data_IF_059066946215
#
_entry.id   IF_059066946215
#
_cell.length_a   1.000
_cell.length_b   1.000
_cell.length_c   1.000
_cell.angle_alpha   90.00
_cell.angle_beta   90.00
_cell.angle_gamma   90.00
#
_symmetry.space_group_name_H-M   'P 1'
#
loop_
_entity.id
_entity.type
_entity.pdbx_description
1 polymer ?
#
# COMPACT_ATOMS: atom_id res chain seq x y z
N UNK A 1 9.58 22.11 43.82
CA UNK A 1 8.08 20.94 45.00
C UNK A 1 8.52 20.18 44.75
N UNK A 2 8.37 18.77 45.90
CA UNK A 2 8.64 17.59 45.46
C UNK A 2 8.27 16.73 44.33
N UNK A 3 6.77 17.47 43.84
CA UNK A 3 6.14 16.52 42.31
C UNK A 3 7.28 17.37 41.21
N UNK A 4 7.70 18.49 41.09
CA UNK A 4 8.58 18.72 40.31
C UNK A 4 9.66 17.53 39.79
N UNK A 5 10.37 17.85 40.91
CA UNK A 5 11.66 17.07 40.64
C UNK A 5 11.47 15.63 40.32
N UNK A 6 10.26 14.92 41.01
CA UNK A 6 9.71 13.56 39.91
C UNK A 6 8.91 14.26 38.43
N UNK A 7 8.36 14.69 38.34
CA UNK A 7 7.78 14.87 37.31
C UNK A 7 8.43 15.20 35.92
N UNK A 8 10.00 16.13 36.31
CA UNK A 8 10.50 16.69 35.24
C UNK A 8 11.32 15.05 34.48
N UNK A 9 11.94 14.32 35.80
CA UNK A 9 12.65 13.32 34.71
C UNK A 9 11.79 12.05 33.82
N UNK A 10 10.56 12.28 34.27
CA UNK A 10 9.31 11.46 33.52
C UNK A 10 8.85 11.94 31.95
N UNK A 11 8.34 13.51 32.42
CA UNK A 11 8.38 14.01 31.18
C UNK A 11 9.46 13.73 30.32
N UNK A 12 10.81 14.17 30.51
CA UNK A 12 11.66 14.01 29.39
C UNK A 12 11.85 12.65 28.99
N UNK A 13 11.94 11.20 30.03
CA UNK A 13 11.87 9.94 29.04
C UNK A 13 10.85 10.12 27.99
N UNK A 14 9.41 10.13 28.84
CA UNK A 14 8.60 10.20 27.67
C UNK A 14 8.48 10.99 26.59
N UNK A 15 9.23 11.79 26.55
CA UNK A 15 9.16 12.92 25.02
C UNK A 15 10.06 12.68 24.37
N UNK A 16 11.56 11.74 25.14
CA UNK A 16 12.57 11.63 23.66
C UNK A 16 12.23 9.80 23.37
N UNK A 17 11.16 9.37 24.14
CA UNK A 17 10.64 8.24 23.45
C UNK A 17 9.86 8.57 22.06
N UNK A 18 8.54 9.46 22.61
CA UNK A 18 8.00 9.94 21.70
C UNK A 18 9.13 10.56 20.18
N UNK A 19 9.74 11.02 20.43
CA UNK A 19 10.84 11.73 19.29
C UNK A 19 11.64 10.63 18.46
N UNK A 20 11.92 9.72 19.34
CA UNK A 20 12.41 8.01 18.82
C UNK A 20 11.16 7.97 17.93
N UNK A 21 10.23 7.36 18.71
CA UNK A 21 9.11 7.26 17.66
C UNK A 21 8.72 7.70 16.38
N UNK A 22 8.77 8.96 16.36
CA UNK A 22 8.36 9.99 15.38
C UNK A 22 9.38 10.00 14.54
N UNK A 23 10.78 10.15 14.55
CA UNK A 23 11.89 9.75 13.73
C UNK A 23 11.60 8.94 13.14
N UNK A 24 11.18 7.44 13.41
CA UNK A 24 11.30 6.39 12.86
C UNK A 24 10.29 6.05 12.27
N UNK A 25 9.12 6.89 11.89
CA UNK A 25 7.73 6.48 11.83
C UNK A 25 7.72 7.68 10.34
N UNK A 26 8.30 8.64 10.70
CA UNK A 26 8.65 9.75 9.35
C UNK A 26 9.44 9.31 8.64
N UNK A 27 10.79 8.04 9.05
CA UNK A 27 11.41 7.70 8.25
C UNK A 27 10.73 6.67 6.98
N UNK A 28 9.42 5.91 7.92
CA UNK A 28 9.14 4.82 7.65
C UNK A 28 7.86 5.60 6.22
N UNK A 29 7.52 6.57 6.35
CA UNK A 29 6.41 7.21 5.69
C UNK A 29 7.61 7.65 4.30
N UNK A 30 8.50 8.17 4.81
CA UNK A 30 9.62 8.89 3.32
C UNK A 30 9.60 7.01 2.65
N UNK A 31 9.81 6.22 3.15
CA UNK A 31 10.51 4.74 2.48
C UNK A 31 8.98 4.76 1.48
N UNK A 32 7.68 4.54 2.22
CA UNK A 32 6.38 4.34 1.58
C UNK A 32 6.29 4.74 0.65
N UNK A 33 6.33 6.16 0.37
CA UNK A 33 6.35 6.80 -0.02
C UNK A 33 6.95 6.31 -1.69
N UNK A 34 8.21 6.84 -1.66
CA UNK A 34 9.31 6.43 -2.62
C UNK A 34 8.79 4.63 -3.18
N UNK A 35 8.45 3.74 -2.44
CA UNK A 35 8.01 2.59 -2.60
C UNK A 35 6.63 2.64 -3.56
N UNK A 36 5.63 3.26 -3.00
CA UNK A 36 4.46 3.43 -3.85
C UNK A 36 4.75 3.94 -4.99
N UNK A 37 5.64 5.15 -4.99
CA UNK A 37 5.92 5.19 -6.47
C UNK A 37 6.25 4.50 -7.62
N UNK A 38 7.35 3.77 -7.23
CA UNK A 38 7.68 2.62 -7.72
C UNK A 38 6.91 1.58 -8.59
N UNK A 39 6.11 1.06 -6.95
CA UNK A 39 5.18 -0.01 -7.12
C UNK A 39 3.52 0.56 -8.52
N UNK A 40 3.60 1.97 -8.24
CA UNK A 40 2.71 2.36 -9.28
C UNK A 40 3.01 2.40 -10.69
N UNK A 41 4.19 2.49 -10.84
CA UNK A 41 4.93 2.55 -12.53
C UNK A 41 4.70 0.89 -13.00
N UNK A 42 5.19 0.05 -12.06
CA UNK A 42 4.62 -1.76 -12.52
C UNK A 42 3.39 -1.82 -12.43
N UNK A 43 2.77 -1.33 -11.98
CA UNK A 43 1.05 -1.18 -11.78
C UNK A 43 0.34 -0.79 -13.33
N UNK A 44 1.00 0.55 -13.78
CA UNK A 44 0.94 1.01 -15.20
C UNK A 44 1.35 0.04 -15.87
N UNK A 45 2.33 -0.75 -16.10
CA UNK A 45 2.79 -1.19 -16.86
C UNK A 45 2.43 -2.64 -16.82
N UNK A 46 1.80 -3.34 -15.87
CA UNK A 46 1.27 -4.71 -16.11
C UNK A 46 -0.40 -4.31 -16.69
N UNK A 47 -1.15 -2.87 -16.37
CA UNK A 47 -2.33 -2.69 -16.73
C UNK A 47 -2.08 -3.03 -18.57
N UNK A 48 -1.22 -2.84 -19.18
CA UNK A 48 -0.68 -2.31 -20.38
C UNK A 48 -1.02 -3.77 -21.02
N UNK A 49 -0.28 -4.81 -19.84
CA UNK A 49 -0.06 -6.27 -20.90
C UNK A 49 -1.51 -7.03 -20.42
N UNK A 50 -2.13 -6.44 -19.63
CA UNK A 50 -3.76 -7.00 -19.49
C UNK A 50 -4.61 -6.55 -20.76
N UNK A 51 -4.60 -5.55 -20.98
CA UNK A 51 -5.64 -5.10 -23.06
C UNK A 51 -4.87 -6.50 -23.61
N UNK A 52 -5.31 -6.70 -24.23
CA UNK A 52 -5.24 -7.60 -25.87
C UNK A 52 -4.82 -6.04 -26.63
N UNK A 53 -3.16 -6.13 -26.81
CA UNK A 53 -2.41 -5.82 -27.67
C UNK A 53 -3.56 -5.32 -29.24
N UNK A 54 -3.58 -4.11 -29.30
CA UNK A 54 -4.48 -3.75 -30.61
C UNK A 54 -3.82 -4.38 -31.72
N UNK A 55 -2.77 -4.38 -32.02
CA UNK A 55 -1.85 -5.68 -33.13
C UNK A 55 -2.55 -6.43 -33.01
N UNK A 56 -2.86 -7.49 -31.89
CA UNK A 56 -2.71 -8.83 -32.15
C UNK A 56 -3.94 -8.78 -32.93
N UNK A 57 -4.85 -8.38 -32.18
CA UNK A 57 -6.46 -8.12 -32.54
C UNK A 57 -6.49 -7.71 -34.19
N UNK A 58 -5.97 -6.88 -34.44
CA UNK A 58 -5.35 -6.29 -35.83
C UNK A 58 -5.03 -7.33 -36.56
N UNK A 59 -4.17 -8.32 -36.59
CA UNK A 59 -3.37 -9.21 -37.02
C UNK A 59 -4.48 -10.67 -37.40
N UNK A 60 -5.07 -10.86 -35.95
CA UNK A 60 -6.21 -11.92 -36.47
C UNK A 60 -6.97 -11.43 -37.56
N UNK A 61 -7.71 -10.47 -37.27
CA UNK A 61 -8.30 -9.57 -38.43
C UNK A 61 -7.74 -9.69 -39.62
N UNK A 62 -6.69 -8.94 -39.98
CA UNK A 62 -5.93 -9.04 -41.16
C UNK A 62 -5.48 -10.56 -42.09
N UNK A 63 -5.06 -11.58 -41.21
CA UNK A 63 -4.70 -12.89 -40.95
C UNK A 63 -6.21 -13.23 -41.78
N UNK A 64 -7.44 -13.05 -40.91
CA UNK A 64 -8.76 -13.57 -41.28
C UNK A 64 -9.10 -13.13 -42.58
N UNK A 65 -8.97 -11.67 -42.40
CA UNK A 65 -9.31 -10.86 -44.08
C UNK A 65 -8.49 -11.83 -45.47
N UNK A 66 -7.19 -12.26 -45.37
CA UNK A 66 -6.18 -12.84 -46.47
C UNK A 66 -6.38 -14.16 -46.00
N UNK A 67 -7.02 -15.12 -45.00
CA UNK A 67 -7.73 -16.30 -45.54
C UNK A 67 -8.64 -16.08 -46.38
N UNK A 68 -9.56 -15.33 -46.75
CA UNK A 68 -10.85 -14.99 -47.10
C UNK A 68 -10.55 -14.83 -48.72
N UNK A 69 -9.40 -14.48 -48.57
CA UNK A 69 -9.03 -13.76 -50.40
C UNK A 69 -8.20 -14.45 -50.90
N UNK A 70 -7.65 -15.49 -50.14
CA UNK A 70 -6.73 -16.32 -50.70
C UNK A 70 -7.52 -17.60 -51.37
N UNK A 71 -8.66 -17.86 -50.40
CA UNK A 71 -9.60 -19.17 -50.89
C UNK A 71 -10.93 -18.38 -51.16
N UNK A 72 -10.88 -17.98 -52.33
CA UNK A 72 -12.41 -17.22 -53.23
C UNK A 72 -12.89 -18.37 -53.73
N UNK A 73 -13.04 -19.63 -54.02
CA UNK A 73 -13.84 -20.45 -54.21
C UNK A 73 -14.92 -21.25 -53.32
N UNK A 74 -15.14 -21.14 -52.04
CA UNK A 74 -16.12 -21.40 -51.20
C UNK A 74 -16.86 -20.51 -51.10
N UNK A 75 -17.76 -19.74 -52.16
CA UNK A 75 -18.94 -19.46 -52.18
C UNK A 75 -20.36 -20.35 -52.23
N UNK A 76 -20.68 -20.90 -50.90
CA UNK A 76 -22.05 -21.34 -51.09
C UNK A 76 -22.41 -21.53 -49.34
N UNK A 77 -21.39 -22.29 -48.83
CA UNK A 77 -21.86 -22.73 -47.26
C UNK A 77 -22.32 -21.71 -46.30
N UNK A 78 -23.69 -20.98 -46.50
CA UNK A 78 -24.00 -20.67 -44.95
C UNK A 78 -24.18 -21.87 -43.85
N UNK A 79 -22.59 -22.09 -43.37
CA UNK A 79 -22.94 -23.00 -42.03
C UNK A 79 -22.49 -21.97 -41.29
N UNK A 80 -23.43 -21.31 -40.45
CA UNK A 80 -23.42 -20.98 -39.14
C UNK A 80 -22.21 -21.29 -38.31
N UNK A 81 -20.88 -21.11 -38.97
CA UNK A 81 -19.54 -21.24 -38.62
C UNK A 81 -19.56 -20.73 -36.92
N UNK A 82 -19.77 -21.52 -35.53
CA UNK A 82 -20.16 -21.11 -34.49
C UNK A 82 -19.52 -19.62 -34.44
N UNK A 83 -19.72 -18.35 -33.52
CA UNK A 83 -19.22 -17.63 -33.23
C UNK A 83 -18.04 -18.58 -31.93
N UNK A 84 -17.24 -18.74 -32.40
CA UNK A 84 -15.72 -19.20 -31.87
C UNK A 84 -15.56 -17.86 -31.81
N UNK A 85 -15.74 -17.44 -30.82
CA UNK A 85 -15.55 -16.13 -29.66
C UNK A 85 -14.48 -15.62 -30.76
N UNK A 86 -14.14 -14.37 -31.07
CA UNK A 86 -12.52 -13.47 -30.94
C UNK A 86 -12.24 -14.56 -30.07
N UNK A 87 -10.88 -14.83 -30.08
CA UNK A 87 -9.64 -14.66 -28.88
C UNK A 87 -10.21 -12.97 -27.85
N UNK A 88 -11.01 -13.10 -27.51
CA UNK A 88 -11.33 -12.28 -25.92
C UNK A 88 -10.47 -12.81 -25.10
N UNK A 89 -8.77 -12.08 -25.69
CA UNK A 89 -7.76 -12.16 -25.53
C UNK A 89 -7.86 -12.70 -23.67
N UNK A 90 -7.89 -13.54 -23.25
CA UNK A 90 -8.43 -13.75 -22.08
C UNK A 90 -7.25 -13.25 -21.08
N UNK A 91 -7.01 -12.31 -20.43
CA UNK A 91 -6.05 -12.04 -19.93
C UNK A 91 -5.11 -13.18 -18.91
N UNK A 92 -3.84 -13.46 -19.39
CA UNK A 92 -3.21 -14.59 -18.82
C UNK A 92 -3.60 -14.75 -17.68
N UNK A 93 -4.15 -15.69 -17.00
CA UNK A 93 -4.52 -16.06 -15.29
C UNK A 93 -3.17 -15.42 -14.53
N UNK A 94 -2.12 -15.30 -15.07
CA UNK A 94 -0.83 -14.91 -14.49
C UNK A 94 -0.67 -13.57 -14.27
N UNK A 95 -1.14 -12.72 -15.20
CA UNK A 95 -1.18 -11.50 -15.32
C UNK A 95 -2.35 -10.93 -14.42
N UNK A 96 -3.75 -11.34 -13.85
CA UNK A 96 -4.19 -11.13 -12.74
C UNK A 96 -3.54 -11.53 -11.88
N UNK A 97 -3.12 -12.27 -11.38
CA UNK A 97 -2.55 -12.87 -10.35
C UNK A 97 -1.66 -11.58 -9.65
N UNK A 98 -0.88 -11.37 -10.78
CA UNK A 98 0.20 -10.30 -10.54
C UNK A 98 -0.18 -9.17 -10.04
N UNK A 99 -1.08 -8.14 -10.97
CA UNK A 99 -1.83 -7.13 -10.83
C UNK A 99 -2.67 -7.35 -8.91
N UNK A 100 -3.46 -8.53 -9.00
CA UNK A 100 -3.73 -8.10 -7.78
C UNK A 100 -2.83 -8.24 -6.44
N UNK A 101 -1.56 -9.01 -6.76
CA UNK A 101 -0.42 -8.91 -5.55
C UNK A 101 0.04 -7.39 -5.56
N UNK A 102 0.46 -6.85 -6.97
CA UNK A 102 0.88 -5.31 -6.38
C UNK A 102 -0.17 -4.50 -6.50
N UNK A 103 -1.35 -4.53 -6.45
CA UNK A 103 -2.38 -4.06 -5.56
C UNK A 103 -2.78 -4.13 -4.20
N UNK A 104 -2.69 -5.04 -3.82
CA UNK A 104 -2.09 -5.42 -2.35
C UNK A 104 -1.07 -4.77 -2.03
N UNK A 105 -0.38 -5.07 -2.19
CA UNK A 105 0.87 -4.54 -1.98
C UNK A 105 0.77 -3.06 -1.92
N UNK A 106 0.18 -2.21 -2.85
CA UNK A 106 0.17 -0.85 -2.90
C UNK A 106 -0.69 -0.04 -1.84
N UNK A 107 -2.02 -0.95 -1.54
CA UNK A 107 -2.92 -0.62 -0.27
C UNK A 107 -2.30 -0.83 1.29
N UNK A 108 -1.30 -2.07 1.04
CA UNK A 108 -0.63 -2.15 2.65
C UNK A 108 0.07 -1.25 2.84
N UNK A 109 0.84 -0.65 1.81
CA UNK A 109 1.70 0.59 1.74
C UNK A 109 1.25 1.86 2.20
N UNK A 110 -0.04 2.00 1.22
CA UNK A 110 -0.90 3.40 1.40
C UNK A 110 -1.41 3.35 3.13
N UNK A 111 -2.08 1.93 3.55
CA UNK A 111 -2.45 1.66 4.80
C UNK A 111 -1.27 2.17 5.88
N UNK A 112 0.09 1.88 5.55
CA UNK A 112 1.24 1.92 6.30
C UNK A 112 1.14 3.64 6.63
N UNK A 113 1.33 4.31 5.75
CA UNK A 113 1.64 6.05 5.39
C UNK A 113 0.16 6.25 6.57
N UNK A 114 -0.72 5.82 6.17
CA UNK A 114 -2.37 6.05 6.56
C UNK A 114 -2.20 6.32 8.41
N UNK A 115 -1.68 5.33 8.76
CA UNK A 115 -1.84 4.93 10.37
C UNK A 115 -0.17 5.34 10.84
N UNK A 116 0.92 5.66 10.04
CA UNK A 116 1.61 6.34 10.62
C UNK A 116 1.65 8.44 10.61
N UNK A 117 0.46 8.07 9.96
CA UNK A 117 0.15 9.84 10.17
C UNK A 117 -0.53 10.23 10.99
N UNK A 118 -1.99 8.86 11.58
CA UNK A 118 -2.52 9.19 12.41
C UNK A 118 -2.12 8.71 14.03
N UNK A 119 -0.78 7.72 13.58
CA UNK A 119 0.56 7.55 15.13
C UNK A 119 0.85 9.29 15.37
N UNK A 120 1.29 9.74 14.15
CA UNK A 120 2.52 10.97 14.54
C UNK A 120 1.06 12.02 15.30
N UNK A 121 -0.05 12.30 14.61
CA UNK A 121 -0.68 13.03 15.07
C UNK A 121 -0.84 13.01 16.74
N UNK A 122 -1.61 11.52 16.60
CA UNK A 122 -1.75 11.40 18.23
C UNK A 122 -0.84 11.40 19.16
N UNK A 123 0.64 11.24 18.69
CA UNK A 123 1.92 11.71 19.31
C UNK A 123 1.94 13.13 19.90
N UNK A 124 1.82 14.07 18.65
CA UNK A 124 1.78 15.57 18.79
C UNK A 124 1.08 16.04 20.28
N UNK A 125 -0.38 15.48 20.33
CA UNK A 125 -1.09 16.06 21.11
C UNK A 125 -0.94 15.29 22.57
N UNK A 126 -0.39 14.21 22.37
CA UNK A 126 0.24 13.50 23.54
C UNK A 126 1.17 14.09 24.35
N UNK A 127 2.34 14.99 23.43
CA UNK A 127 3.10 15.61 24.55
C UNK A 127 2.71 17.22 24.39
N UNK A 128 1.55 17.66 24.02
CA UNK A 128 0.93 19.01 24.31
C UNK A 128 0.73 19.05 26.00
N UNK A 129 1.24 19.62 26.88
CA UNK A 129 1.11 19.63 27.80
C UNK A 129 0.86 21.24 28.39
N UNK A 130 -0.49 21.76 28.89
CA UNK A 130 -1.05 23.13 28.92
C UNK A 130 0.17 23.67 30.43
N UNK A 131 0.92 24.75 30.17
CA UNK A 131 1.96 25.21 31.06
C UNK A 131 0.64 25.91 32.28
N UNK A 132 -0.22 26.38 32.29
CA UNK A 132 -0.87 27.09 33.00
C UNK A 132 -1.42 25.76 34.35
N UNK A 133 -1.65 24.85 34.15
CA UNK A 133 -1.72 23.85 35.07
C UNK A 133 -0.59 23.05 36.48
N UNK A 134 -1.24 23.21 37.54
CA UNK A 134 -0.25 22.33 38.58
C UNK A 134 0.68 21.72 38.26
N UNK A 135 1.73 21.34 39.07
CA UNK A 135 2.90 20.15 39.05
C UNK A 135 1.91 19.14 39.52
N UNK A 136 1.04 18.99 40.43
CA UNK A 136 0.27 17.87 40.70
C UNK A 136 -0.72 17.61 39.86
N UNK A 137 -1.87 18.38 39.34
CA UNK A 137 -2.98 17.92 38.07
C UNK A 137 -2.11 17.92 36.65
N UNK A 138 -0.56 17.83 36.50
CA UNK A 138 0.02 17.28 35.17
C UNK A 138 0.84 16.49 35.36
N UNK A 139 0.89 16.12 36.25
CA UNK A 139 1.40 14.30 37.11
C UNK A 139 -0.12 13.39 36.76
N UNK A 140 -1.01 14.29 37.28
CA UNK A 140 -2.32 13.20 36.89
C UNK A 140 -2.64 13.10 35.70
N UNK A 141 -2.63 14.02 34.61
CA UNK A 141 -3.02 14.21 33.07
C UNK A 141 -1.72 13.42 32.23
N UNK A 142 -0.58 13.33 32.52
CA UNK A 142 0.46 12.83 32.41
C UNK A 142 0.07 10.80 32.54
N UNK A 143 0.02 10.60 33.52
CA UNK A 143 -0.59 8.99 33.90
C UNK A 143 -1.91 8.90 33.53
N UNK A 144 -2.84 9.67 33.57
CA UNK A 144 -4.10 9.18 32.76
C UNK A 144 -3.66 9.25 31.08
N UNK A 145 -2.88 9.87 30.34
CA UNK A 145 -2.67 9.98 29.10
C UNK A 145 -1.74 8.99 28.82
N UNK A 146 -0.97 8.53 29.66
CA UNK A 146 -0.03 7.54 29.67
C UNK A 146 -0.41 6.02 29.73
N UNK A 147 -1.75 5.84 31.04
CA UNK A 147 -2.29 4.67 30.85
C UNK A 147 -3.23 4.48 29.87
N UNK A 148 -3.78 5.80 28.94
CA UNK A 148 -4.77 5.76 27.88
C UNK A 148 -3.71 5.48 26.67
N UNK A 149 -2.23 5.49 26.91
CA UNK A 149 -1.41 5.22 25.24
C UNK A 149 -1.20 3.42 25.50
N UNK A 150 -1.23 2.90 26.66
CA UNK A 150 -1.05 1.65 26.78
C UNK A 150 -2.09 0.65 26.70
N UNK A 151 -3.85 1.44 26.91
CA UNK A 151 -4.70 0.46 26.81
C UNK A 151 -5.12 0.68 25.23
N UNK A 152 -4.73 1.43 24.74
CA UNK A 152 -4.97 1.76 23.08
C UNK A 152 -4.16 0.96 22.39
N UNK A 153 -3.05 0.25 23.06
CA UNK A 153 -1.96 -0.87 22.68
C UNK A 153 -0.79 0.50 21.34
N UNK A 154 -0.81 1.50 21.34
CA UNK A 154 -0.12 2.44 20.81
C UNK A 154 1.00 1.68 20.38
N UNK A 155 2.07 1.42 21.56
CA UNK A 155 3.56 0.65 21.37
C UNK A 155 3.24 0.08 20.14
N UNK A 156 2.28 -1.28 20.24
CA UNK A 156 1.88 -2.45 19.33
C UNK A 156 2.06 -1.72 18.41
N UNK A 157 1.06 -0.44 17.70
CA UNK A 157 0.99 0.22 16.20
C UNK A 157 2.42 0.75 15.91
N UNK A 158 3.13 1.35 16.52
CA UNK A 158 4.10 1.75 16.03
C UNK A 158 4.89 0.41 15.46
N UNK A 159 5.42 -0.80 16.32
CA UNK A 159 6.19 -1.95 16.00
C UNK A 159 5.41 -2.40 14.56
N UNK A 160 4.09 -2.30 14.65
CA UNK A 160 3.56 -3.37 13.47
C UNK A 160 3.71 -2.65 12.12
N UNK A 161 3.87 -1.15 12.00
CA UNK A 161 3.78 -0.33 10.98
C UNK A 161 5.29 -0.64 10.26
N UNK A 162 6.26 -1.18 10.62
CA UNK A 162 7.53 -1.57 9.77
C UNK A 162 7.22 -2.94 9.09
N UNK A 163 6.28 -3.89 10.05
CA UNK A 163 6.29 -5.28 9.56
C UNK A 163 5.07 -4.92 8.26
N UNK A 164 4.22 -4.30 8.37
CA UNK A 164 3.19 -4.05 7.38
C UNK A 164 3.76 -3.61 6.39
N UNK A 165 4.96 -2.76 6.29
CA UNK A 165 5.71 -2.53 5.36
C UNK A 165 5.90 -3.15 4.67
N UNK A 166 7.12 -4.16 5.52
CA UNK A 166 7.94 -5.03 4.72
C UNK A 166 7.03 -6.36 4.65
N UNK A 167 5.98 -6.48 4.92
CA UNK A 167 5.07 -7.12 4.25
C UNK A 167 4.48 -7.16 2.69
N UNK A 168 4.50 -5.68 2.64
CA UNK A 168 3.82 -5.08 1.52
C UNK A 168 4.99 -5.33 0.25
N UNK A 169 6.10 -5.01 0.70
CA UNK A 169 7.50 -5.44 -0.06
C UNK A 169 7.51 -7.03 -0.61
N UNK A 170 7.35 -7.81 0.52
CA UNK A 170 7.63 -9.40 0.03
C UNK A 170 6.41 -9.55 -1.40
N UNK A 171 5.42 -9.22 -0.93
CA UNK A 171 3.73 -9.36 -2.05
C UNK A 171 4.66 -8.50 -3.24
N UNK A 172 4.85 -7.46 -3.28
CA UNK A 172 5.74 -6.94 -4.29
C UNK A 172 6.59 -7.76 -5.48
N UNK A 173 7.91 -8.56 -4.80
CA UNK A 173 8.60 -8.96 -4.82
C UNK A 173 8.09 -9.95 -5.34
N UNK A 174 7.28 -11.36 -4.71
CA UNK A 174 6.61 -12.37 -5.34
C UNK A 174 5.86 -12.00 -6.70
N UNK A 175 5.22 -10.71 -6.73
CA UNK A 175 4.72 -10.40 -7.74
C UNK A 175 5.80 -10.10 -8.99
N UNK A 176 6.61 -9.55 -8.55
CA UNK A 176 7.91 -9.13 -9.72
C UNK A 176 8.82 -10.53 -10.40
N UNK A 177 8.40 -11.80 -9.22
CA UNK A 177 9.35 -12.77 -9.59
C UNK A 177 8.36 -13.80 -10.79
N UNK A 178 6.74 -13.74 -10.81
CA UNK A 178 5.66 -14.12 -11.76
C UNK A 178 5.46 -13.18 -13.01
N UNK A 179 6.31 -11.76 -12.83
CA UNK A 179 6.15 -11.01 -13.77
C UNK A 179 7.49 -10.86 -15.05
N UNK A 180 8.55 -11.59 -14.23
CA UNK A 180 9.84 -11.93 -14.93
C UNK A 180 9.61 -12.89 -16.20
#
# INVERSE_FOLDING_TARGET
>A
DHWENLLTPLIEGDKAQCDAWKDEVQNLLIFAGLFSGVLTAFVIESYQGLQSDPNDVMIALLTRIATRLDNPLNGTTLVPQQIDELPSGSPVASSIRINIFWFISLVFSLTTVLVGIISLQWLREHQEYPKSLSSKERFALFNMRARGLEAWYVPQVFAALPVLLQFALVLFFVGLVDFL
#
